data_IF_929130354743
#
_entry.id   IF_929130354743
#
_cell.length_a   1.000
_cell.length_b   1.000
_cell.length_c   1.000
_cell.angle_alpha   90.00
_cell.angle_beta   90.00
_cell.angle_gamma   90.00
#
_symmetry.space_group_name_H-M   'P 1'
#
loop_
_entity.id
_entity.type
_entity.pdbx_description
1 polymer ?
#
# COMPACT_ATOMS: atom_id res chain seq x y z
N UNK A 1 18.64 -19.09 -13.14
CA UNK A 1 19.25 -18.32 -12.49
C UNK A 1 18.16 -18.66 -11.46
N UNK A 2 19.14 -19.09 -10.21
CA UNK A 2 19.15 -19.68 -8.95
C UNK A 2 17.48 -18.40 -8.08
N UNK A 3 17.33 -18.73 -7.42
CA UNK A 3 16.36 -17.65 -6.81
C UNK A 3 17.38 -16.61 -5.91
N UNK A 4 18.30 -16.93 -5.61
CA UNK A 4 19.14 -15.99 -4.84
C UNK A 4 19.90 -15.11 -5.97
N UNK A 5 20.34 -15.76 -7.02
CA UNK A 5 20.95 -14.82 -8.09
C UNK A 5 19.75 -13.44 -8.83
N UNK A 6 18.15 -14.26 -8.56
CA UNK A 6 17.00 -13.35 -9.23
C UNK A 6 17.28 -12.32 -7.83
N UNK A 7 17.08 -12.94 -6.37
CA UNK A 7 17.02 -11.40 -5.47
C UNK A 7 18.47 -10.87 -5.56
N UNK A 8 19.36 -10.83 -5.71
CA UNK A 8 20.53 -10.17 -6.25
C UNK A 8 20.51 -9.23 -7.28
N UNK A 9 20.34 -9.68 -8.73
CA UNK A 9 19.89 -8.73 -9.54
C UNK A 9 18.45 -8.14 -9.36
N UNK A 10 17.07 -8.13 -8.83
CA UNK A 10 15.98 -7.12 -8.51
C UNK A 10 16.32 -6.36 -7.22
N UNK A 11 17.78 -6.74 -5.97
CA UNK A 11 18.56 -5.72 -5.42
C UNK A 11 19.19 -4.69 -5.74
N UNK A 12 19.67 -5.08 -7.28
CA UNK A 12 20.98 -4.30 -8.00
C UNK A 12 19.93 -3.55 -8.75
N UNK A 13 19.05 -3.63 -9.43
CA UNK A 13 18.17 -2.86 -10.03
C UNK A 13 17.91 -1.85 -9.10
N UNK A 14 17.00 -2.27 -7.87
CA UNK A 14 16.27 -1.16 -7.20
C UNK A 14 17.53 -0.14 -6.14
N UNK A 15 18.86 -0.66 -6.53
CA UNK A 15 19.56 0.66 -5.73
C UNK A 15 20.14 1.22 -7.00
N UNK A 16 20.42 0.61 -7.88
CA UNK A 16 20.78 1.53 -9.03
C UNK A 16 19.55 2.90 -9.62
N UNK A 17 18.35 2.34 -9.22
CA UNK A 17 17.14 3.46 -9.13
C UNK A 17 16.94 4.46 -7.87
N UNK A 18 17.59 3.81 -6.96
CA UNK A 18 17.37 4.91 -5.88
C UNK A 18 18.53 5.49 -6.11
N UNK A 19 19.77 5.05 -6.48
CA UNK A 19 20.81 6.36 -6.95
C UNK A 19 20.53 7.51 -8.02
N UNK A 20 19.85 7.22 -8.85
CA UNK A 20 19.32 7.77 -9.55
C UNK A 20 18.58 9.10 -9.85
N UNK A 21 17.35 8.93 -8.35
CA UNK A 21 16.52 9.62 -7.90
C UNK A 21 17.05 10.39 -6.36
N UNK A 22 18.29 9.66 -6.19
CA UNK A 22 18.73 10.80 -4.42
C UNK A 22 18.02 10.05 -3.73
N UNK A 23 17.87 8.98 -3.54
CA UNK A 23 17.44 7.77 -2.62
C UNK A 23 19.04 6.92 -1.87
N UNK A 24 18.55 7.29 -0.42
CA UNK A 24 19.34 6.64 0.52
C UNK A 24 18.80 5.08 0.59
N UNK A 25 17.67 5.32 1.02
CA UNK A 25 16.85 3.91 1.41
C UNK A 25 15.45 4.28 0.56
N UNK A 26 14.74 2.79 0.81
CA UNK A 26 13.69 2.92 -0.12
C UNK A 26 12.24 1.76 1.20
N UNK A 27 11.39 2.48 1.52
CA UNK A 27 10.32 1.63 2.60
C UNK A 27 9.77 0.58 1.38
N UNK A 28 9.61 -0.19 1.39
CA UNK A 28 8.71 -1.44 0.78
C UNK A 28 7.49 -1.86 1.52
N UNK A 29 6.19 -1.15 1.85
CA UNK A 29 5.54 -2.10 2.33
C UNK A 29 4.60 -3.21 1.95
N UNK A 30 4.45 -4.19 2.59
CA UNK A 30 3.23 -5.35 2.38
C UNK A 30 2.08 -4.65 1.98
N UNK A 31 1.43 -3.94 1.20
CA UNK A 31 -0.13 -3.32 0.70
C UNK A 31 -0.13 -2.90 -1.03
N UNK A 32 -1.26 -2.30 -1.43
CA UNK A 32 -1.35 -1.74 -2.79
C UNK A 32 -1.98 -0.14 -1.90
N UNK A 33 -2.83 0.04 -3.65
CA UNK A 33 -3.31 1.29 -3.48
C UNK A 33 -4.71 1.51 -2.76
N UNK A 34 -5.47 0.31 -2.18
CA UNK A 34 -6.22 0.32 -1.29
C UNK A 34 -6.20 -0.07 -0.18
N UNK A 35 -4.76 -0.38 0.39
CA UNK A 35 -4.21 -0.98 1.97
C UNK A 35 -4.62 -2.10 2.16
N UNK A 36 -4.97 -2.39 1.09
CA UNK A 36 -5.50 -4.12 1.34
C UNK A 36 -4.59 -5.13 2.19
N UNK A 37 -5.55 -6.26 3.06
CA UNK A 37 -4.83 -6.83 3.49
C UNK A 37 -4.15 -8.46 2.78
N UNK A 38 -5.00 -8.94 1.48
CA UNK A 38 -5.15 -9.49 0.61
C UNK A 38 -4.74 -8.95 -0.85
N UNK A 39 -3.30 -9.48 -1.66
CA UNK A 39 -3.08 -8.42 -3.07
C UNK A 39 -3.53 -9.27 -4.03
N UNK A 40 -3.63 -9.02 -4.80
CA UNK A 40 -3.26 -10.10 -6.17
C UNK A 40 -2.25 -10.06 -6.26
N UNK A 41 -1.66 -11.05 -7.14
CA UNK A 41 -0.37 -11.64 -7.51
C UNK A 41 0.34 -10.25 -8.14
N UNK A 42 -0.21 -9.39 -8.68
CA UNK A 42 0.87 -8.43 -9.31
C UNK A 42 0.84 -7.09 -8.75
N UNK A 43 0.64 -7.06 -7.23
CA UNK A 43 0.81 -6.54 -6.09
C UNK A 43 2.12 -6.70 -5.02
N UNK A 44 1.69 -8.13 -5.07
CA UNK A 44 2.81 -8.96 -3.82
C UNK A 44 4.35 -8.13 -4.44
N UNK A 45 4.84 -6.88 -4.14
CA UNK A 45 5.77 -6.19 -4.46
C UNK A 45 6.86 -6.63 -3.24
N UNK A 46 6.46 -6.75 -1.82
CA UNK A 46 7.26 -7.42 -0.84
C UNK A 46 7.42 -8.46 -1.15
N UNK A 47 6.98 -9.79 -1.76
CA UNK A 47 7.08 -11.02 -1.79
C UNK A 47 8.38 -11.00 -2.91
N UNK A 48 8.11 -9.80 -4.13
CA UNK A 48 8.49 -10.22 -5.54
C UNK A 48 10.11 -9.38 -5.10
N UNK A 49 10.14 -8.65 -4.04
CA UNK A 49 12.19 -7.95 -3.89
C UNK A 49 12.52 -9.15 -2.54
N UNK A 50 11.96 -9.37 -2.16
CA UNK A 50 12.75 -10.32 -0.50
C UNK A 50 12.10 -11.89 -0.78
N UNK A 51 11.68 -12.34 -1.90
CA UNK A 51 11.01 -13.49 -1.36
C UNK A 51 10.07 -14.01 -0.38
N UNK A 52 9.34 -13.02 0.69
CA UNK A 52 8.44 -13.49 1.68
C UNK A 52 7.47 -13.29 1.25
N UNK A 53 6.47 -14.07 1.33
CA UNK A 53 4.91 -14.52 0.53
C UNK A 53 3.91 -13.92 2.28
N UNK A 54 4.34 -13.65 3.90
CA UNK A 54 3.66 -13.43 4.23
C UNK A 54 2.95 -12.55 4.61
N UNK A 55 1.67 -12.40 5.37
CA UNK A 55 0.81 -11.85 4.65
C UNK A 55 1.04 -10.04 5.54
N UNK A 56 1.87 -10.06 6.28
CA UNK A 56 2.35 -8.94 7.49
C UNK A 56 3.78 -8.47 7.25
N UNK A 57 4.35 -7.24 6.93
CA UNK A 57 5.97 -7.32 6.46
C UNK A 57 5.93 -5.93 6.04
N UNK A 58 7.06 -5.26 6.00
CA UNK A 58 7.94 -4.02 5.48
C UNK A 58 9.49 -4.69 5.36
N UNK A 59 9.68 -4.05 4.25
CA UNK A 59 11.19 -4.11 3.75
C UNK A 59 11.66 -3.10 3.71
N UNK A 60 13.03 -2.39 4.39
CA UNK A 60 13.94 -1.74 3.78
C UNK A 60 15.03 -1.67 3.10
N UNK A 61 15.27 -1.16 2.31
CA UNK A 61 16.53 -1.81 1.04
C UNK A 61 17.75 -0.23 1.22
N UNK A 62 18.45 0.02 1.56
CA UNK A 62 19.40 0.40 1.69
C UNK A 62 19.96 0.57 -0.14
N UNK A 63 20.68 2.21 -0.35
CA UNK A 63 21.96 2.30 -1.13
C UNK A 63 23.07 1.95 -0.76
N UNK A 64 23.75 1.16 -1.75
CA UNK A 64 24.73 0.11 -1.21
C UNK A 64 25.73 0.65 -0.71
N UNK A 65 25.82 2.56 -0.23
CA UNK A 65 27.00 2.93 0.78
C UNK A 65 26.42 4.04 1.47
N UNK A 66 25.26 3.97 1.70
CA UNK A 66 24.81 5.21 3.21
C UNK A 66 24.75 4.40 4.44
N UNK A 67 25.74 3.56 5.28
CA UNK A 67 25.72 2.82 6.32
C UNK A 67 26.26 3.96 7.04
N UNK A 68 26.25 4.17 8.45
CA UNK A 68 26.76 5.39 9.14
C UNK A 68 28.22 4.72 9.88
N UNK A 69 28.55 5.43 10.75
CA UNK A 69 30.02 4.09 10.93
C UNK A 69 28.91 4.10 13.32
N UNK A 70 28.60 2.60 13.26
CA UNK A 70 27.70 2.71 14.38
C UNK A 70 28.98 2.65 15.52
N UNK A 71 29.87 2.47 15.76
CA UNK A 71 30.71 2.68 16.49
C UNK A 71 30.15 3.66 17.93
N UNK A 72 29.42 4.70 16.97
CA UNK A 72 28.99 6.10 18.15
C UNK A 72 27.38 5.84 18.17
N UNK A 73 26.89 5.03 17.74
CA UNK A 73 25.40 5.15 17.81
C UNK A 73 24.46 4.97 19.38
N UNK A 74 23.68 6.02 20.24
CA UNK A 74 23.10 6.00 20.80
C UNK A 74 21.92 4.99 21.22
N UNK A 75 21.71 4.19 20.51
CA UNK A 75 20.68 3.23 20.65
C UNK A 75 20.74 2.25 22.09
N UNK A 76 19.70 2.08 23.03
CA UNK A 76 20.05 1.16 23.67
C UNK A 76 19.72 -0.23 23.41
N UNK A 77 20.42 -0.89 22.57
CA UNK A 77 20.43 -2.42 22.32
C UNK A 77 22.09 -2.25 22.71
N UNK A 78 22.09 -3.55 23.63
CA UNK A 78 23.81 -3.70 23.81
C UNK A 78 24.37 -4.25 22.42
N UNK A 79 25.60 -3.42 22.71
CA UNK A 79 26.73 -3.57 21.36
C UNK A 79 26.68 -4.91 20.80
N UNK A 80 26.65 -6.08 21.45
CA UNK A 80 26.67 -7.54 20.68
C UNK A 80 25.63 -7.39 19.86
N UNK A 81 24.28 -7.36 20.31
CA UNK A 81 23.34 -7.62 19.19
C UNK A 81 23.28 -6.38 18.18
N UNK A 82 23.71 -5.24 18.12
CA UNK A 82 24.38 -4.03 17.44
C UNK A 82 25.10 -4.60 15.72
N UNK A 83 25.89 -5.17 16.13
CA UNK A 83 26.92 -6.01 15.09
C UNK A 83 26.07 -6.96 14.27
N UNK A 84 25.38 -7.96 15.15
CA UNK A 84 24.36 -8.75 14.43
C UNK A 84 23.18 -8.03 13.63
N UNK A 85 22.50 -6.76 13.76
CA UNK A 85 22.01 -6.01 13.48
C UNK A 85 22.24 -5.49 11.85
N UNK A 86 23.47 -5.39 11.72
CA UNK A 86 24.09 -5.27 10.45
C UNK A 86 24.64 -5.59 9.59
N UNK A 87 24.70 -6.83 9.30
CA UNK A 87 25.08 -8.07 8.17
C UNK A 87 24.54 -7.37 6.81
N UNK A 88 23.89 -6.92 7.16
CA UNK A 88 23.05 -6.37 5.76
C UNK A 88 22.49 -4.95 5.48
N UNK A 89 22.79 -4.59 3.87
CA UNK A 89 21.63 -3.63 3.33
C UNK A 89 20.70 -3.08 3.49
N UNK A 90 19.43 -4.71 3.29
CA UNK A 90 18.30 -4.76 3.94
C UNK A 90 17.71 -4.91 5.11
N UNK A 91 16.99 -4.78 5.45
CA UNK A 91 16.19 -5.84 6.31
C UNK A 91 14.77 -5.81 6.35
N UNK A 92 13.90 -7.19 6.57
CA UNK A 92 12.62 -7.39 6.53
C UNK A 92 12.13 -7.30 8.24
N UNK A 93 11.15 -6.44 8.51
CA UNK A 93 10.61 -6.55 9.24
C UNK A 93 8.87 -6.96 9.39
N UNK A 94 8.79 -7.79 10.37
CA UNK A 94 7.77 -8.80 10.46
C UNK A 94 7.17 -9.47 11.55
N UNK A 95 5.50 -9.49 11.85
CA UNK A 95 5.17 -9.94 12.93
C UNK A 95 5.53 -10.93 13.60
N UNK A 96 5.09 -11.55 15.06
CA UNK A 96 5.74 -12.65 15.53
C UNK A 96 4.99 -13.82 14.66
N UNK A 97 3.65 -13.84 14.11
CA UNK A 97 3.35 -15.05 13.47
C UNK A 97 4.53 -15.29 12.26
N UNK A 98 5.31 -14.43 11.83
CA UNK A 98 6.14 -15.18 10.28
C UNK A 98 7.54 -15.01 10.58
N UNK A 99 7.97 -15.39 11.77
CA UNK A 99 9.34 -14.67 12.47
C UNK A 99 10.05 -16.27 11.76
N UNK A 100 9.50 -17.45 11.87
CA UNK A 100 9.81 -18.12 11.30
C UNK A 100 10.19 -18.54 10.00
N UNK A 101 8.90 -17.97 9.53
CA UNK A 101 8.85 -18.05 7.80
C UNK A 101 9.92 -16.94 6.61
N UNK A 102 9.78 -15.90 7.56
CA UNK A 102 10.69 -14.57 7.61
C UNK A 102 12.14 -15.44 7.03
N UNK A 103 12.92 -16.18 8.55
CA UNK A 103 14.26 -16.56 7.97
C UNK A 103 14.64 -17.79 7.19
N UNK A 104 13.38 -18.23 6.68
CA UNK A 104 13.07 -19.21 5.64
C UNK A 104 13.27 -18.81 4.47
N UNK A 105 12.57 -18.03 3.90
CA UNK A 105 12.05 -16.99 2.78
C UNK A 105 12.65 -16.14 2.22
N UNK A 106 13.09 -15.51 3.75
CA UNK A 106 13.85 -14.04 2.91
C UNK A 106 15.30 -14.64 3.22
N UNK A 107 16.61 -14.21 1.89
CA UNK A 107 17.81 -14.94 1.68
C UNK A 107 18.38 -14.00 2.83
N UNK A 108 19.51 -14.44 3.80
CA UNK A 108 19.95 -14.30 4.97
C UNK A 108 21.18 -13.40 4.46
N UNK A 109 21.73 -14.10 3.32
CA UNK A 109 22.94 -13.14 2.49
C UNK A 109 22.46 -11.61 1.84
N UNK A 110 20.90 -11.15 2.26
CA UNK A 110 20.64 -9.85 1.54
C UNK A 110 19.83 -9.42 2.72
N UNK A 111 19.24 -10.27 3.37
CA UNK A 111 18.18 -9.42 4.29
C UNK A 111 18.51 -10.17 5.84
N UNK A 112 18.54 -8.77 7.01
CA UNK A 112 18.23 -8.92 8.43
C UNK A 112 16.69 -9.22 8.49
N UNK A 113 16.17 -10.20 9.29
CA UNK A 113 14.83 -10.51 9.92
C UNK A 113 14.58 -10.01 10.77
N UNK A 114 13.71 -8.97 10.99
CA UNK A 114 13.49 -8.59 12.57
C UNK A 114 12.11 -9.08 12.97
N UNK A 115 11.27 -8.73 14.25
CA UNK A 115 10.32 -9.10 14.71
C UNK A 115 9.58 -7.82 14.94
N UNK A 116 8.79 -6.81 14.82
CA UNK A 116 8.16 -5.56 15.04
C UNK A 116 8.47 -4.49 16.45
N UNK A 117 8.09 -5.56 17.41
CA UNK A 117 7.99 -5.46 18.44
C UNK A 117 9.46 -5.74 19.39
N UNK A 118 10.38 -6.04 18.58
CA UNK A 118 11.95 -6.25 19.44
C UNK A 118 12.60 -5.22 18.47
N UNK A 119 12.92 -5.10 17.31
CA UNK A 119 13.23 -4.06 16.54
C UNK A 119 12.26 -3.36 15.78
N UNK A 120 12.17 -2.13 16.26
CA UNK A 120 11.14 -1.39 15.03
C UNK A 120 12.12 -1.13 13.91
N UNK A 121 11.57 -0.71 12.86
CA UNK A 121 11.93 0.00 11.60
C UNK A 121 11.93 1.11 11.61
N UNK A 122 11.67 2.27 12.66
CA UNK A 122 12.02 2.74 12.49
C UNK A 122 13.65 3.67 13.61
N UNK A 123 13.72 2.92 14.50
CA UNK A 123 14.98 2.48 15.36
C UNK A 123 15.97 1.92 14.65
N UNK A 124 15.82 0.87 13.72
CA UNK A 124 16.66 0.50 12.77
C UNK A 124 17.29 1.60 11.85
N UNK A 125 16.39 2.37 11.17
CA UNK A 125 16.46 3.89 10.11
C UNK A 125 17.17 4.99 10.78
N UNK A 126 16.70 4.80 12.34
CA UNK A 126 17.65 6.02 12.62
C UNK A 126 19.30 5.90 13.42
N UNK A 127 19.13 3.92 13.33
CA UNK A 127 20.50 3.37 13.85
C UNK A 127 21.63 3.78 12.79
N UNK A 128 20.55 3.71 11.65
CA UNK A 128 21.69 2.86 10.33
C UNK A 128 22.10 4.33 9.52
N UNK A 129 20.95 4.79 8.92
CA UNK A 129 21.53 5.98 8.15
C UNK A 129 21.81 7.50 8.80
N UNK A 130 22.96 8.03 8.22
CA UNK A 130 23.62 9.31 8.88
C UNK A 130 22.59 10.44 8.44
N UNK A 131 22.80 11.43 9.62
CA UNK A 131 21.75 12.85 9.17
C UNK A 131 21.74 13.39 7.87
N UNK A 132 20.96 14.04 7.43
CA UNK A 132 20.61 14.30 5.92
C UNK A 132 20.12 12.97 4.71
N UNK A 133 20.22 11.69 5.26
CA UNK A 133 20.02 11.17 4.75
C UNK A 133 18.36 10.65 4.02
N UNK A 134 17.90 10.94 2.69
CA UNK A 134 16.81 10.46 2.80
C UNK A 134 16.13 9.08 1.95
N UNK A 135 15.15 9.16 2.68
CA UNK A 135 14.27 8.16 2.49
C UNK A 135 12.93 7.95 1.86
N UNK A 136 12.97 6.99 0.71
CA UNK A 136 11.81 7.03 -0.21
C UNK A 136 10.85 5.86 0.27
N UNK A 137 9.17 5.70 -0.04
CA UNK A 137 8.01 5.84 0.28
C UNK A 137 6.90 6.03 -0.88
N UNK A 138 6.68 4.83 -0.98
CA UNK A 138 5.21 5.25 -2.37
C UNK A 138 3.97 5.75 -2.03
N UNK A 139 3.80 6.78 -2.21
CA UNK A 139 2.59 7.43 -1.88
C UNK A 139 1.42 6.71 -1.37
N UNK A 140 1.62 5.62 -2.95
CA UNK A 140 -0.07 4.93 -3.20
C UNK A 140 -0.22 4.04 -2.15
N UNK A 141 1.21 3.67 -1.23
CA UNK A 141 1.32 2.07 -0.19
C UNK A 141 1.49 2.70 1.09
N UNK A 142 0.94 4.08 1.14
CA UNK A 142 0.98 4.15 2.83
C UNK A 142 -0.09 5.50 3.37
N UNK A 143 -0.96 5.24 4.61
CA UNK A 143 -1.27 6.29 4.87
C UNK A 143 -1.19 7.68 5.15
N UNK A 144 -2.22 8.47 5.00
CA UNK A 144 -1.85 9.67 5.25
C UNK A 144 -1.01 10.27 6.77
N UNK A 145 -1.85 8.92 7.71
CA UNK A 145 -1.58 9.47 9.18
C UNK A 145 0.08 8.88 9.81
N UNK A 146 -0.08 7.21 8.68
CA UNK A 146 1.25 6.87 8.91
C UNK A 146 2.47 7.43 8.65
N UNK A 147 2.34 8.04 7.27
CA UNK A 147 3.10 8.63 6.65
C UNK A 147 3.47 10.17 7.64
N UNK A 148 2.76 10.56 8.04
CA UNK A 148 3.08 11.68 9.12
C UNK A 148 4.21 11.59 10.74
N UNK A 149 3.16 10.59 11.05
CA UNK A 149 3.80 9.42 12.34
C UNK A 149 5.63 9.44 11.49
N UNK A 150 5.41 8.77 10.92
CA UNK A 150 6.68 8.17 10.19
C UNK A 150 7.80 9.64 9.77
N UNK A 151 7.45 10.19 9.41
CA UNK A 151 8.31 11.91 8.83
C UNK A 151 8.59 12.20 10.30
N UNK A 152 7.58 12.41 10.99
CA UNK A 152 8.16 13.18 12.20
C UNK A 152 9.01 12.55 13.18
N UNK A 153 8.89 11.41 13.04
CA UNK A 153 10.08 10.26 13.84
C UNK A 153 11.51 10.40 13.78
N UNK A 154 11.57 10.37 11.69
CA UNK A 154 12.63 10.32 11.07
C UNK A 154 13.36 11.54 11.52
N UNK A 155 12.44 13.00 11.08
CA UNK A 155 12.85 14.12 11.30
C UNK A 155 13.66 14.53 12.40
N UNK A 156 13.80 13.96 13.65
CA UNK A 156 14.17 14.11 15.12
C UNK A 156 15.91 13.48 14.72
N UNK A 157 16.07 12.70 13.54
CA UNK A 157 17.54 12.41 13.73
C UNK A 157 18.10 12.69 12.33
N UNK A 158 17.47 14.09 11.62
CA UNK A 158 17.16 14.42 10.50
C UNK A 158 17.54 14.01 8.90
N UNK A 159 16.73 12.68 9.43
CA UNK A 159 16.32 12.19 8.33
C UNK A 159 15.00 12.46 7.62
N UNK A 160 15.18 12.85 6.26
CA UNK A 160 14.12 13.19 5.05
C UNK A 160 13.31 12.06 4.83
N UNK A 161 11.99 11.81 5.14
CA UNK A 161 10.79 11.23 4.67
C UNK A 161 10.68 11.92 2.97
N UNK A 162 10.42 11.35 1.75
CA UNK A 162 10.08 11.18 0.73
C UNK A 162 8.93 10.82 0.04
N UNK A 163 8.55 10.98 -0.75
CA UNK A 163 7.43 10.15 -1.86
C UNK A 163 8.50 10.09 -2.87
N UNK A 164 8.30 8.58 -3.45
CA UNK A 164 8.71 8.31 -4.80
C UNK A 164 7.60 8.68 -5.86
N UNK A 165 8.29 8.99 -6.63
CA UNK A 165 7.82 9.72 -8.05
C UNK A 165 6.88 8.34 -8.98
N UNK A 166 7.08 7.26 -8.66
CA UNK A 166 6.77 5.98 -8.84
C UNK A 166 6.67 4.77 -7.99
N UNK A 167 5.83 3.75 -8.16
CA UNK A 167 6.11 2.63 -7.44
C UNK A 167 7.46 1.70 -7.93
N UNK A 168 8.98 1.85 -7.16
CA UNK A 168 10.26 1.61 -7.79
C UNK A 168 10.52 -0.24 -7.93
N UNK A 169 9.07 -0.56 -7.14
CA UNK A 169 9.46 -2.12 -7.25
C UNK A 169 8.74 -2.67 -9.11
N UNK A 170 7.44 -1.70 -9.52
CA UNK A 170 7.03 -2.25 -10.32
C UNK A 170 8.01 -1.24 -11.40
N UNK A 171 8.68 -0.42 -11.41
CA UNK A 171 9.19 -0.13 -12.51
C UNK A 171 10.92 -0.92 -12.71
N UNK A 172 11.13 -2.29 -11.90
CA UNK A 172 11.94 -2.73 -11.57
C UNK A 172 11.30 -4.66 -12.41
N UNK A 173 9.96 -4.62 -12.34
CA UNK A 173 9.35 -5.68 -12.47
C UNK A 173 9.14 -6.42 -13.63
N UNK A 174 9.47 -6.61 -14.73
CA UNK A 174 9.31 -7.16 -15.81
C UNK A 174 8.61 -8.52 -15.86
N UNK A 175 8.24 -9.08 -15.08
CA UNK A 175 7.86 -10.29 -15.76
C UNK A 175 6.60 -10.20 -14.42
N UNK A 176 5.77 -8.88 -14.39
CA UNK A 176 4.89 -8.13 -13.14
C UNK A 176 3.64 -9.34 -13.98
N UNK A 177 2.65 -10.41 -13.81
CA UNK A 177 1.66 -10.75 -13.84
C UNK A 177 0.61 -9.52 -14.17
N UNK A 178 -0.12 -10.33 -15.51
CA UNK A 178 -0.81 -9.30 -16.04
C UNK A 178 -2.16 -8.98 -15.05
N UNK A 179 -2.64 -8.07 -14.66
CA UNK A 179 -3.79 -7.72 -14.29
C UNK A 179 -5.19 -8.99 -14.75
N UNK A 180 -5.87 -9.75 -14.49
CA UNK A 180 -6.86 -10.85 -14.26
C UNK A 180 -8.04 -9.42 -13.84
N UNK A 181 -9.09 -9.46 -15.03
CA UNK A 181 -10.54 -8.53 -14.30
C UNK A 181 -11.53 -9.91 -14.64
N UNK A 182 -12.24 -9.43 -14.01
CA UNK A 182 -13.67 -10.22 -14.36
C UNK A 182 -14.84 -9.60 -13.89
N UNK A 183 -15.48 -9.21 -14.78
CA UNK A 183 -17.11 -8.56 -14.65
C UNK A 183 -17.73 -8.34 -12.97
N UNK A 184 -17.90 -7.61 -12.80
CA UNK A 184 -18.58 -6.81 -11.35
C UNK A 184 -20.09 -8.03 -11.34
N UNK A 185 -19.70 -8.70 -10.29
CA UNK A 185 -21.37 -9.48 -10.45
C UNK A 185 -22.13 -8.91 -8.82
N UNK A 186 -23.63 -8.67 -9.75
CA UNK A 186 -24.58 -7.68 -8.11
C UNK A 186 -24.89 -8.97 -7.30
N UNK A 187 -24.73 -8.70 -6.25
CA UNK A 187 -24.80 -9.47 -4.92
C UNK A 187 -26.37 -8.90 -4.45
N UNK A 188 -27.29 -10.07 -4.53
CA UNK A 188 -28.59 -9.69 -4.51
C UNK A 188 -29.11 -9.40 -3.16
N UNK A 189 -30.06 -8.84 -3.22
CA UNK A 189 -30.52 -7.66 -1.40
C UNK A 189 -31.26 -8.76 -0.51
N UNK A 190 -31.72 -9.77 -1.14
CA UNK A 190 -32.19 -11.39 -0.37
C UNK A 190 -30.92 -11.57 0.39
N UNK A 191 -29.75 -11.35 -0.05
CA UNK A 191 -28.19 -12.00 0.87
C UNK A 191 -27.71 -10.68 1.55
N UNK A 192 -27.94 -9.56 1.43
CA UNK A 192 -27.01 -8.40 1.51
C UNK A 192 -27.94 -7.70 3.00
N UNK A 193 -29.06 -8.19 3.63
CA UNK A 193 -29.95 -7.58 4.35
C UNK A 193 -30.33 -5.95 4.32
N UNK A 194 -29.63 -5.31 3.30
CA UNK A 194 -29.83 -3.88 3.28
C UNK A 194 -29.58 -3.81 1.70
N UNK A 195 -30.26 -2.78 1.43
CA UNK A 195 -30.12 -2.51 -0.09
C UNK A 195 -28.81 -1.57 0.04
N UNK A 196 -28.56 -1.34 -1.29
CA UNK A 196 -27.38 -0.55 -1.51
C UNK A 196 -27.80 0.82 -1.64
N UNK A 197 -28.91 0.94 -2.22
CA UNK A 197 -29.88 2.74 -1.92
C UNK A 197 -29.83 2.95 -0.42
N UNK A 198 -30.68 2.25 0.08
CA UNK A 198 -30.67 2.52 1.66
C UNK A 198 -29.20 2.65 2.80
N UNK A 199 -28.43 1.88 2.15
CA UNK A 199 -26.91 2.18 2.80
C UNK A 199 -26.60 3.84 2.23
N UNK A 200 -26.67 3.96 1.04
CA UNK A 200 -25.89 5.30 0.53
C UNK A 200 -27.33 6.39 1.01
N UNK A 201 -28.25 6.53 1.49
CA UNK A 201 -28.98 7.70 2.43
C UNK A 201 -28.27 7.57 3.65
N UNK A 202 -27.72 6.12 4.20
CA UNK A 202 -27.62 6.67 5.60
C UNK A 202 -26.27 7.37 5.66
N UNK A 203 -25.71 6.57 4.94
CA UNK A 203 -23.93 7.41 4.73
C UNK A 203 -23.91 9.23 4.55
N UNK A 204 -24.94 8.99 3.62
CA UNK A 204 -25.39 10.82 3.21
C UNK A 204 -25.62 11.30 3.97
N UNK A 205 -26.92 11.12 5.02
CA UNK A 205 -27.61 11.69 6.49
C UNK A 205 -26.23 11.69 7.30
N UNK A 206 -25.30 10.53 7.48
CA UNK A 206 -24.39 10.88 8.24
C UNK A 206 -23.68 12.24 7.96
N UNK A 207 -22.93 11.92 7.13
CA UNK A 207 -22.38 13.40 6.23
C UNK A 207 -22.90 14.55 6.25
N UNK A 208 -24.21 14.62 6.27
CA UNK A 208 -25.23 15.84 6.55
C UNK A 208 -25.01 16.07 7.91
N UNK A 209 -25.15 15.10 8.63
CA UNK A 209 -24.99 15.41 10.23
C UNK A 209 -23.48 15.94 10.60
N UNK A 210 -22.43 15.94 10.07
CA UNK A 210 -21.61 16.21 10.05
C UNK A 210 -20.93 17.00 9.57
N UNK A 211 -21.81 17.76 8.70
CA UNK A 211 -21.37 18.86 7.89
C UNK A 211 -20.25 18.49 7.42
N UNK A 212 -20.20 17.61 6.58
CA UNK A 212 -19.01 16.99 5.47
C UNK A 212 -19.63 16.41 4.05
N UNK A 213 -19.07 17.12 2.96
CA UNK A 213 -19.65 17.29 1.78
C UNK A 213 -19.30 16.00 1.02
N UNK A 214 -18.25 15.07 1.25
CA UNK A 214 -18.28 13.80 0.69
C UNK A 214 -17.10 12.70 1.30
N UNK A 215 -17.36 11.72 1.35
CA UNK A 215 -16.62 10.55 1.54
C UNK A 215 -16.13 10.20 0.75
N UNK A 216 -14.77 9.86 0.61
CA UNK A 216 -13.85 8.99 -0.57
C UNK A 216 -13.63 7.62 0.28
N UNK A 217 -13.93 6.70 -0.37
CA UNK A 217 -13.83 5.51 0.09
C UNK A 217 -12.57 4.81 -0.77
N UNK A 218 -11.62 3.96 -0.17
CA UNK A 218 -10.45 3.66 -0.64
C UNK A 218 -10.23 2.45 -0.77
N UNK A 219 -10.89 1.57 0.63
CA UNK A 219 -11.19 0.23 1.22
C UNK A 219 -11.96 -0.56 0.03
N UNK A 220 -11.65 -1.19 -1.13
CA UNK A 220 -12.49 -2.19 -1.91
C UNK A 220 -13.64 -3.36 -0.89
N UNK A 221 -13.14 -3.42 0.27
CA UNK A 221 -14.61 -4.36 0.60
C UNK A 221 -15.51 -3.26 1.36
N UNK A 222 -15.54 -2.12 1.46
CA UNK A 222 -16.32 -0.88 1.90
C UNK A 222 -16.85 -0.61 0.54
N UNK A 223 -16.11 -0.79 -0.77
CA UNK A 223 -17.36 -0.03 -1.75
C UNK A 223 -17.45 -1.22 -2.59
N UNK A 224 -17.58 -2.42 -1.99
CA UNK A 224 -17.95 -3.76 -2.41
C UNK A 224 -19.45 -3.96 -1.87
N UNK A 225 -19.12 -3.64 -0.11
CA UNK A 225 -20.28 -3.54 0.55
C UNK A 225 -21.18 -2.28 0.34
N UNK A 226 -21.18 -1.50 0.13
CA UNK A 226 -21.86 -0.13 -0.19
C UNK A 226 -22.66 -0.39 -1.11
N UNK A 227 -21.87 -0.92 -2.56
CA UNK A 227 -22.50 -1.13 -3.68
C UNK A 227 -23.56 -2.24 -4.00
N UNK A 228 -23.04 -3.04 -2.95
CA UNK A 228 -23.57 -4.70 -2.79
C UNK A 228 -23.12 -5.39 -4.33
N UNK A 229 -21.83 -5.41 -4.58
CA UNK A 229 -21.63 -5.89 -5.69
C UNK A 229 -19.97 -6.96 -5.01
N UNK A 230 -19.89 -7.96 -5.98
CA UNK A 230 -18.56 -8.62 -6.18
C UNK A 230 -17.68 -8.76 -7.09
N UNK A 231 -16.41 -9.07 -7.07
CA UNK A 231 -15.86 -9.15 -7.98
C UNK A 231 -14.74 -10.61 -7.86
N UNK A 232 -13.73 -10.17 -8.58
CA UNK A 232 -12.49 -11.67 -7.99
C UNK A 232 -10.96 -11.26 -8.65
N UNK A 233 -10.76 -10.02 -8.09
CA UNK A 233 -9.65 -8.94 -8.87
C UNK A 233 -8.50 -9.37 -7.21
N UNK A 234 -8.83 -10.22 -6.32
CA UNK A 234 -8.37 -10.64 -5.45
C UNK A 234 -8.46 -11.91 -5.06
N UNK A 235 -7.37 -13.02 -5.18
CA UNK A 235 -7.74 -14.46 -4.80
C UNK A 235 -8.08 -14.64 -3.56
N UNK A 236 -9.53 -15.29 -3.50
CA UNK A 236 -10.15 -15.90 -2.03
C UNK A 236 -10.69 -15.06 -1.11
N UNK A 237 -10.76 -13.43 -2.13
CA UNK A 237 -11.38 -12.81 -1.78
C UNK A 237 -12.62 -11.84 -2.48
N UNK A 238 -13.67 -11.99 -2.76
CA UNK A 238 -14.95 -11.81 -3.68
C UNK A 238 -15.40 -10.13 -4.08
N UNK A 239 -14.10 -9.35 -4.38
CA UNK A 239 -14.30 -8.26 -4.21
C UNK A 239 -13.69 -7.26 -5.76
N UNK A 240 -13.97 -6.40 -6.51
CA UNK A 240 -13.53 -5.88 -7.17
C UNK A 240 -12.92 -4.56 -6.73
N UNK A 241 -11.65 -4.34 -7.05
CA UNK A 241 -10.88 -3.33 -6.50
C UNK A 241 -11.22 -2.29 -7.22
N UNK A 242 -11.46 -1.28 -6.31
CA UNK A 242 -12.22 -0.02 -7.05
C UNK A 242 -11.92 1.50 -5.75
N UNK A 243 -12.17 2.78 -6.15
CA UNK A 243 -12.61 3.57 -5.24
C UNK A 243 -14.02 4.07 -5.82
N UNK A 244 -14.05 4.78 -4.18
CA UNK A 244 -15.49 5.61 -4.49
C UNK A 244 -15.90 6.77 -4.07
N UNK A 245 -16.45 7.58 -4.36
CA UNK A 245 -16.64 9.31 -3.52
C UNK A 245 -17.94 9.14 -3.62
N UNK A 246 -18.81 8.81 -2.12
CA UNK A 246 -19.73 9.38 -1.96
C UNK A 246 -20.26 11.17 -1.46
N UNK A 247 -21.25 11.62 -1.98
CA UNK A 247 -21.35 12.91 -0.91
C UNK A 247 -22.63 13.03 -0.39
N UNK A 248 -22.97 14.06 0.55
CA UNK A 248 -24.24 14.59 1.37
C UNK A 248 -25.76 14.50 0.56
N UNK A 249 -25.38 14.65 -1.05
CA UNK A 249 -26.14 14.83 -1.63
C UNK A 249 -27.06 13.34 -2.46
N UNK A 250 -26.23 12.31 -1.78
CA UNK A 250 -26.81 10.92 -2.24
C UNK A 250 -25.73 10.79 -3.51
N UNK A 251 -25.29 11.77 -4.50
CA UNK A 251 -24.93 11.54 -5.89
C UNK A 251 -23.35 10.51 -5.31
N UNK A 252 -22.98 9.77 -6.32
CA UNK A 252 -21.84 8.52 -5.78
C UNK A 252 -21.15 8.59 -7.51
N UNK A 253 -19.66 8.74 -7.05
CA UNK A 253 -18.21 9.24 -8.83
C UNK A 253 -18.36 7.36 -8.20
N UNK A 254 -17.97 6.54 -8.86
CA UNK A 254 -17.33 5.16 -9.03
C UNK A 254 -16.06 5.08 -9.71
N UNK A 255 -15.45 4.94 -8.93
CA UNK A 255 -13.35 4.72 -10.19
C UNK A 255 -13.49 3.54 -10.27
N UNK A 256 -13.23 3.14 -11.14
CA UNK A 256 -12.88 1.43 -11.49
C UNK A 256 -12.72 1.00 -12.95
N UNK A 257 -12.08 0.50 -13.34
CA UNK A 257 -11.50 -0.10 -14.36
C UNK A 257 -13.10 -0.44 -15.40
N UNK A 258 -13.07 0.11 -16.02
CA UNK A 258 -13.85 -0.46 -17.24
C UNK A 258 -14.36 -1.16 -18.02
N UNK A 259 -13.35 -1.97 -18.29
CA UNK A 259 -13.71 -3.68 -18.38
C UNK A 259 -14.40 -4.44 -17.64
N UNK A 260 -14.19 -3.73 -16.64
CA UNK A 260 -15.50 -4.94 -15.57
C UNK A 260 -16.42 -4.57 -15.60
N UNK A 261 -16.86 -3.43 -15.88
CA UNK A 261 -18.49 -3.17 -16.59
C UNK A 261 -18.92 -3.21 -17.48
N UNK A 262 -19.09 -4.45 -18.08
CA UNK A 262 -20.11 -4.89 -19.36
C UNK A 262 -21.39 -3.66 -19.78
N UNK A 263 -21.26 -3.35 -21.33
CA UNK A 263 -22.29 -2.38 -21.11
C UNK A 263 -23.44 -3.36 -21.38
N UNK A 264 -24.04 -4.44 -21.37
CA UNK A 264 -25.31 -4.97 -21.25
C UNK A 264 -25.77 -5.04 -19.60
N UNK A 265 -24.75 -5.08 -18.36
CA UNK A 265 -24.90 -4.82 -17.03
C UNK A 265 -25.20 -3.90 -16.60
N UNK A 266 -24.84 -2.55 -17.75
CA UNK A 266 -25.51 -0.91 -16.72
C UNK A 266 -26.52 -0.78 -16.96
N UNK A 267 -27.44 -1.49 -17.18
CA UNK A 267 -28.90 -1.11 -16.84
C UNK A 267 -29.82 -1.78 -15.95
N UNK A 268 -28.85 -2.88 -15.62
CA UNK A 268 -29.39 -3.60 -14.39
C UNK A 268 -28.58 -3.24 -13.16
N UNK A 269 -27.19 -2.60 -13.15
CA UNK A 269 -26.61 -2.71 -12.10
C UNK A 269 -27.01 -0.83 -11.70
N UNK A 270 -27.69 -0.20 -12.66
CA UNK A 270 -28.73 1.50 -12.65
C UNK A 270 -29.73 1.05 -11.68
N UNK A 271 -30.56 0.08 -12.13
CA UNK A 271 -31.50 -0.44 -11.26
C UNK A 271 -31.19 -0.76 -9.66
N UNK A 272 -29.90 -1.71 -9.41
CA UNK A 272 -29.30 -2.16 -8.17
C UNK A 272 -29.99 -1.46 -7.63
N UNK A 273 -28.54 0.07 -7.76
CA UNK A 273 -27.54 1.05 -7.15
C UNK A 273 -28.11 2.25 -7.03
N UNK A 274 -29.21 2.29 -8.43
CA UNK A 274 -29.59 3.88 -8.72
C UNK A 274 -28.65 4.21 -9.30
N UNK A 275 -28.81 5.89 -9.86
CA UNK A 275 -27.64 6.36 -11.05
C UNK A 275 -26.03 6.79 -10.00
N UNK A 276 -25.47 6.82 -11.41
CA UNK A 276 -24.33 6.25 -10.28
C UNK A 276 -22.86 7.10 -11.82
N UNK A 277 -21.95 8.03 -11.68
CA UNK A 277 -21.43 8.18 -12.57
C UNK A 277 -19.82 7.48 -12.46
N UNK A 278 -19.48 6.78 -13.35
CA UNK A 278 -18.59 6.11 -13.97
C UNK A 278 -17.38 6.90 -14.12
N UNK A 279 -16.00 6.27 -13.56
CA UNK A 279 -14.90 7.13 -13.98
C UNK A 279 -13.37 6.01 -14.09
N UNK A 280 -12.85 5.91 -15.29
CA UNK A 280 -11.36 5.17 -15.40
C UNK A 280 -10.85 5.27 -14.01
N UNK A 281 -10.64 4.27 -13.31
CA UNK A 281 -9.47 4.29 -12.31
C UNK A 281 -8.38 5.59 -12.25
N UNK A 282 -8.00 5.67 -13.15
CA UNK A 282 -6.93 6.73 -13.77
C UNK A 282 -7.42 8.39 -13.48
N UNK A 283 -8.42 8.46 -13.55
CA UNK A 283 -9.20 9.70 -13.24
C UNK A 283 -9.42 10.31 -11.89
N UNK A 284 -9.09 9.42 -10.55
CA UNK A 284 -8.93 9.27 -9.61
C UNK A 284 -8.36 10.78 -9.36
N UNK A 285 -6.91 10.69 -9.70
CA UNK A 285 -5.75 12.02 -9.52
C UNK A 285 -6.40 13.46 -10.18
N UNK A 286 -7.25 12.90 -10.70
CA UNK A 286 -8.00 14.66 -10.77
C UNK A 286 -9.15 14.84 -10.36
N UNK A 287 -9.81 13.86 -9.49
CA UNK A 287 -10.04 14.37 -8.43
C UNK A 287 -10.15 15.34 -7.52
N UNK A 288 -8.64 15.28 -7.46
CA UNK A 288 -8.14 15.90 -5.92
C UNK A 288 -7.66 17.25 -6.48
N UNK A 289 -7.69 17.36 -7.81
CA UNK A 289 -7.25 18.66 -8.92
C UNK A 289 -8.59 19.78 -8.60
N UNK A 290 -9.63 18.61 -8.94
CA UNK A 290 -11.13 19.44 -9.26
C UNK A 290 -11.39 20.06 -8.08
N UNK A 291 -10.85 19.65 -6.73
CA UNK A 291 -11.52 19.98 -5.73
C UNK A 291 -10.60 20.71 -4.94
N UNK A 292 -9.62 21.21 -5.58
CA UNK A 292 -9.07 22.36 -4.38
C UNK A 292 -9.56 23.17 -3.74
N UNK A 293 -10.53 23.52 -4.18
CA UNK A 293 -11.59 25.09 -3.68
C UNK A 293 -12.45 24.89 -2.81
N UNK A 294 -13.26 23.77 -2.20
CA UNK A 294 -14.56 23.76 -1.10
C UNK A 294 -14.53 22.73 -0.97
N UNK A 295 -13.90 21.59 -0.57
CA UNK A 295 -15.13 20.15 0.48
C UNK A 295 -14.58 19.83 0.90
N UNK A 296 -15.21 19.83 2.33
CA UNK A 296 -14.45 18.80 3.60
C UNK A 296 -14.88 17.37 3.05
N UNK A 297 -13.67 16.26 3.00
CA UNK A 297 -13.94 15.42 2.79
C UNK A 297 -13.12 14.37 3.59
N UNK A 298 -13.54 13.12 4.18
CA UNK A 298 -13.20 12.54 5.00
C UNK A 298 -12.37 11.36 4.13
N UNK A 299 -11.09 10.68 4.46
CA UNK A 299 -10.53 10.13 3.55
C UNK A 299 -10.78 8.49 4.88
#
# INVERSE_FOLDING_TARGET
>A
MTDVELIKHRLQKLRSLLGTHEFDALIVNRGDEHLSDYLPPNKERLAYITGFTGSAGTAVILKAQSIKDISSSPISIEKEDLTVLLRNTAALFVDGRYTLQARVQANSEFFDSFQYNIVSMIEWLKAILPANSVVGIDPMCVSYNSFNELKNELALNNITLKFTPNNFIDAIWQEKANEEFAPVVIFEDKYNGCPSVEKRKQIAKILRDKQLDALFISSSESVNWLLNVRGRDVPNLPVINSFLVIYSSEQIEWYVDQRKIPNDMLSELQHHFGKIDYYPEDKLLDLAKRRQKSYSIIC
#
